data_IF_359639243824
#
_entry.id   IF_359639243824
#
_cell.length_a   1.000
_cell.length_b   1.000
_cell.length_c   1.000
_cell.angle_alpha   90.00
_cell.angle_beta   90.00
_cell.angle_gamma   90.00
#
_symmetry.space_group_name_H-M   'P 1'
#
loop_
_entity.id
_entity.type
_entity.pdbx_description
1 polymer ?
#
# COMPACT_ATOMS: atom_id res chain seq x y z
N UNK A 1 14.72 -5.72 -13.97
CA UNK A 1 13.42 -5.51 -13.14
C UNK A 1 12.62 -5.89 -14.27
N UNK A 2 11.56 -6.42 -14.44
CA UNK A 2 10.23 -7.13 -15.36
C UNK A 2 9.85 -5.71 -15.52
N UNK A 3 9.24 -5.07 -16.74
CA UNK A 3 8.69 -3.50 -16.56
C UNK A 3 7.05 -3.83 -15.84
N UNK A 4 6.39 -5.34 -15.98
CA UNK A 4 5.69 -5.23 -15.34
C UNK A 4 5.83 -5.60 -14.04
N UNK A 5 6.51 -6.11 -13.09
CA UNK A 5 7.10 -5.99 -11.73
C UNK A 5 7.04 -4.91 -11.67
N UNK A 6 8.01 -3.73 -11.97
CA UNK A 6 7.89 -2.21 -11.82
C UNK A 6 6.36 -1.39 -11.86
N UNK A 7 5.61 -1.63 -12.74
CA UNK A 7 4.62 -1.18 -12.75
C UNK A 7 3.41 -1.59 -11.61
N UNK A 8 3.72 -2.97 -11.08
CA UNK A 8 2.66 -3.26 -9.85
C UNK A 8 3.84 -2.75 -8.57
N UNK A 9 4.66 -3.10 -8.32
CA UNK A 9 5.83 -1.81 -7.43
C UNK A 9 5.31 -0.39 -7.12
N UNK A 10 4.92 0.36 -8.62
CA UNK A 10 4.43 1.55 -8.43
C UNK A 10 3.33 1.45 -7.70
N UNK A 11 2.32 0.92 -8.53
CA UNK A 11 0.77 1.13 -8.23
C UNK A 11 0.84 0.39 -6.90
N UNK A 12 1.46 -0.57 -5.98
CA UNK A 12 1.14 -0.88 -4.32
C UNK A 12 1.84 0.62 -3.89
N UNK A 13 3.27 1.62 -4.33
CA UNK A 13 3.47 2.35 -3.74
C UNK A 13 2.28 3.56 -3.99
N UNK A 14 2.33 3.58 -4.73
CA UNK A 14 1.19 4.98 -4.50
C UNK A 14 -0.03 4.63 -4.19
N UNK A 15 -0.52 3.35 -3.70
CA UNK A 15 -1.90 2.52 -2.88
C UNK A 15 -1.61 3.02 -1.88
N UNK A 16 -0.02 2.62 -1.10
CA UNK A 16 0.17 2.86 0.30
C UNK A 16 0.48 4.11 0.76
N UNK A 17 1.10 5.08 -0.45
CA UNK A 17 1.10 6.61 0.04
C UNK A 17 -0.58 7.25 -0.02
N UNK A 18 -1.28 7.18 -0.60
CA UNK A 18 -2.74 7.44 -0.71
C UNK A 18 -3.48 7.04 0.32
N UNK A 19 -2.85 5.59 1.19
CA UNK A 19 -3.37 5.20 2.41
C UNK A 19 -3.24 5.89 4.07
N UNK A 20 -1.71 6.46 4.01
CA UNK A 20 -0.70 7.34 4.95
C UNK A 20 -1.58 8.38 4.49
N UNK A 21 -1.64 9.19 3.37
CA UNK A 21 -1.98 10.67 3.57
C UNK A 21 -3.67 10.83 3.77
N UNK A 22 -4.01 9.75 3.77
CA UNK A 22 -5.71 10.05 4.19
C UNK A 22 -5.67 9.64 5.73
N UNK A 23 -5.10 8.79 6.32
CA UNK A 23 -5.38 8.26 7.86
C UNK A 23 -4.33 9.92 8.16
N UNK A 24 -3.24 10.64 8.01
CA UNK A 24 -2.54 11.52 8.37
C UNK A 24 -3.33 12.67 8.45
N UNK A 25 -4.35 12.85 7.10
CA UNK A 25 -5.49 14.00 7.26
C UNK A 25 -6.17 13.80 8.01
N UNK A 26 -6.80 12.48 8.20
CA UNK A 26 -7.91 11.93 9.61
C UNK A 26 -7.64 12.54 11.46
N UNK A 27 -6.05 11.91 10.91
CA UNK A 27 -5.80 12.35 12.54
C UNK A 27 -5.63 13.74 12.70
N UNK A 28 -5.11 14.69 11.44
CA UNK A 28 -5.03 15.96 11.83
C UNK A 28 -6.71 16.21 12.00
N UNK A 29 -7.50 16.04 11.07
CA UNK A 29 -8.57 16.68 11.44
C UNK A 29 -9.23 16.25 13.20
N UNK A 30 -9.16 14.86 13.29
CA UNK A 30 -10.00 14.31 14.79
C UNK A 30 -8.44 14.00 15.16
N UNK A 31 -7.52 14.71 16.09
CA UNK A 31 -6.58 14.66 16.82
C UNK A 31 -6.74 13.51 17.99
N UNK A 32 -8.32 13.48 18.64
CA UNK A 32 -9.13 12.75 19.76
C UNK A 32 -8.50 11.13 19.08
N UNK A 33 -8.81 10.37 18.24
CA UNK A 33 -9.10 9.65 17.72
C UNK A 33 -7.47 9.19 16.90
N UNK A 34 -6.74 9.84 17.56
CA UNK A 34 -5.02 9.08 16.78
C UNK A 34 -4.71 7.94 17.56
N UNK A 35 -4.88 7.94 18.58
CA UNK A 35 -4.53 6.43 19.46
C UNK A 35 -4.99 5.43 18.37
N UNK A 36 -6.40 5.72 18.16
CA UNK A 36 -7.14 3.70 17.37
C UNK A 36 -6.82 4.45 15.76
N UNK A 37 -6.25 5.23 15.27
CA UNK A 37 -6.55 5.58 13.48
C UNK A 37 -4.82 5.26 13.43
N UNK A 38 -3.77 5.35 13.83
CA UNK A 38 -2.23 4.92 13.89
C UNK A 38 -2.57 3.59 13.58
N UNK A 39 -2.25 2.66 14.23
CA UNK A 39 -2.65 1.31 14.29
C UNK A 39 -3.45 0.30 13.09
N UNK A 40 -5.11 0.91 12.99
CA UNK A 40 -5.71 0.58 11.86
C UNK A 40 -5.02 1.10 10.78
N UNK A 41 -4.27 2.74 10.53
CA UNK A 41 -3.37 2.44 9.39
C UNK A 41 -2.58 1.47 8.88
N UNK A 42 -1.72 1.22 10.07
CA UNK A 42 -0.64 0.38 9.82
C UNK A 42 -1.16 -0.84 9.53
N UNK A 43 -2.23 -1.56 10.07
CA UNK A 43 -2.86 -2.90 9.80
C UNK A 43 -3.12 -2.93 8.37
N UNK A 44 -4.31 -1.58 7.99
CA UNK A 44 -4.35 -1.85 6.52
C UNK A 44 -3.39 -1.72 5.43
N UNK A 45 -2.48 -0.78 5.88
CA UNK A 45 -1.12 -1.04 4.76
C UNK A 45 -0.59 -2.43 4.78
N UNK A 46 -0.59 -3.06 5.90
CA UNK A 46 -0.06 -4.31 5.95
C UNK A 46 -0.78 -5.63 5.05
N UNK A 47 -2.55 -5.39 5.32
CA UNK A 47 -3.57 -6.08 4.53
C UNK A 47 -3.24 -5.49 3.11
N UNK A 48 -3.34 -3.86 2.48
CA UNK A 48 -2.79 -3.94 0.99
C UNK A 48 -1.40 -4.44 0.40
N UNK A 49 -0.30 -4.43 1.26
CA UNK A 49 0.74 -5.41 1.03
C UNK A 49 0.65 -7.05 0.79
N UNK A 50 0.11 -7.65 1.77
CA UNK A 50 -0.60 -9.02 1.70
C UNK A 50 -0.82 -9.41 0.45
N UNK A 51 -2.03 -8.61 0.61
CA UNK A 51 -3.21 -8.71 -0.69
C UNK A 51 -2.20 -8.54 -2.35
N UNK A 52 -1.29 -7.68 -2.19
CA UNK A 52 -0.49 -7.53 -3.71
C UNK A 52 0.51 -8.41 -3.94
N UNK A 53 0.92 -9.08 -2.38
CA UNK A 53 2.16 -10.75 -3.27
C UNK A 53 1.41 -11.44 -4.32
N UNK A 54 0.36 -11.59 -4.62
CA UNK A 54 0.07 -12.75 -5.52
C UNK A 54 0.29 -12.25 -6.84
N UNK A 55 0.12 -10.53 -7.24
CA UNK A 55 -0.03 -10.09 -8.12
C UNK A 55 1.39 -9.81 -8.58
N UNK A 56 2.44 -9.16 -7.76
CA UNK A 56 3.76 -9.35 -7.50
C UNK A 56 4.31 -10.61 -8.20
N UNK A 57 4.24 -11.91 -7.44
CA UNK A 57 4.57 -13.11 -7.89
C UNK A 57 4.57 -13.41 -9.43
N UNK A 58 2.81 -13.22 -10.10
CA UNK A 58 2.76 -13.41 -10.94
C UNK A 58 3.39 -12.81 -12.12
N UNK A 59 3.68 -11.39 -11.79
CA UNK A 59 3.97 -9.99 -12.71
C UNK A 59 6.10 -10.99 -12.84
N UNK A 60 6.04 -11.29 -11.78
CA UNK A 60 7.74 -11.34 -11.69
C UNK A 60 7.89 -12.69 -12.73
N UNK A 61 7.23 -13.79 -12.66
CA UNK A 61 7.02 -14.83 -13.58
C UNK A 61 6.68 -14.17 -15.04
N UNK A 62 6.64 -13.33 -15.60
CA UNK A 62 5.96 -12.84 -16.78
C UNK A 62 7.09 -12.86 -17.78
N UNK A 63 7.52 -13.60 -18.59
CA UNK A 63 8.74 -13.12 -19.48
C UNK A 63 8.69 -11.91 -20.00
N UNK A 64 10.42 -11.81 -19.85
CA UNK A 64 10.75 -10.44 -19.88
C UNK A 64 11.18 -9.93 -21.30
N UNK A 65 9.83 -9.30 -21.92
CA UNK A 65 9.67 -8.81 -23.77
C UNK A 65 10.26 -7.51 -23.32
#
# INVERSE_FOLDING_TARGET
MNRAVAAEVLHLAAGLLLTLAFFRAAIWSYPQGAGSLEPVCVLTMLALLAMSVPALVKAARQPRN
#
